data_IF_842440630100
#
_entry.id   IF_842440630100
#
_cell.length_a   1.000
_cell.length_b   1.000
_cell.length_c   1.000
_cell.angle_alpha   90.00
_cell.angle_beta   90.00
_cell.angle_gamma   90.00
#
_symmetry.space_group_name_H-M   'P 1'
#
loop_
_entity.id
_entity.type
_entity.pdbx_description
1 polymer ?
#
# COMPACT_ATOMS: atom_id res chain seq x y z
N UNK A 1 9.87 22.74 -50.65
CA UNK A 1 11.05 22.44 -49.52
C UNK A 1 10.66 21.33 -48.75
N UNK A 2 11.29 20.46 -48.57
CA UNK A 2 11.09 19.24 -48.01
C UNK A 2 11.63 19.47 -46.23
N UNK A 3 10.42 19.35 -45.79
CA UNK A 3 10.59 19.05 -43.82
C UNK A 3 11.66 18.18 -43.35
N UNK A 4 12.45 18.40 -43.39
CA UNK A 4 13.55 17.57 -42.45
C UNK A 4 13.20 16.90 -41.23
N UNK A 5 13.16 15.38 -41.28
CA UNK A 5 12.79 14.32 -40.18
C UNK A 5 14.04 14.14 -39.36
N UNK A 6 13.72 14.76 -37.83
CA UNK A 6 14.30 15.08 -36.87
C UNK A 6 14.66 13.68 -36.40
N UNK A 7 15.51 12.65 -36.85
CA UNK A 7 15.80 11.47 -36.10
C UNK A 7 16.25 11.64 -34.33
N UNK A 8 15.31 11.22 -34.00
CA UNK A 8 15.59 11.37 -32.09
C UNK A 8 16.34 10.53 -31.57
N UNK A 9 17.89 10.93 -31.30
CA UNK A 9 18.95 10.20 -31.08
C UNK A 9 18.63 8.98 -29.66
N UNK A 10 18.29 8.06 -29.75
CA UNK A 10 18.13 6.44 -28.58
C UNK A 10 19.95 6.87 -28.09
N UNK A 11 19.84 7.30 -26.89
CA UNK A 11 21.00 7.21 -26.21
C UNK A 11 20.95 6.07 -25.62
N UNK A 12 21.45 4.54 -25.97
CA UNK A 12 21.57 3.58 -25.18
C UNK A 12 22.21 4.07 -23.56
N UNK A 13 21.04 4.02 -22.85
CA UNK A 13 21.49 4.07 -21.40
C UNK A 13 22.49 2.39 -20.80
N UNK A 14 23.78 2.44 -20.84
CA UNK A 14 25.00 1.37 -20.87
C UNK A 14 24.37 1.31 -19.25
N UNK A 15 23.30 0.53 -18.64
CA UNK A 15 23.56 0.08 -17.63
C UNK A 15 24.63 -0.71 -17.48
N UNK A 16 25.69 -0.34 -16.35
CA UNK A 16 26.45 -1.38 -15.97
C UNK A 16 26.10 -2.21 -15.01
N UNK A 17 25.92 -3.42 -15.71
CA UNK A 17 25.66 -4.37 -15.00
C UNK A 17 26.60 -4.59 -14.08
N UNK A 18 25.92 -3.76 -12.90
CA UNK A 18 26.77 -4.19 -11.55
C UNK A 18 26.79 -5.57 -11.14
N UNK A 19 27.58 -6.65 -11.32
CA UNK A 19 27.81 -8.01 -10.54
C UNK A 19 27.07 -7.43 -9.38
N UNK A 20 26.11 -7.71 -8.76
CA UNK A 20 25.36 -7.64 -7.95
C UNK A 20 25.77 -9.14 -7.41
N UNK A 21 27.03 -8.96 -6.22
CA UNK A 21 27.37 -10.76 -5.40
C UNK A 21 25.37 -11.29 -4.59
N UNK A 22 24.93 -11.31 -5.32
CA UNK A 22 23.92 -12.07 -5.08
C UNK A 22 23.62 -12.98 -3.71
N UNK A 23 24.14 -12.22 -2.58
CA UNK A 23 24.01 -13.84 -1.30
C UNK A 23 22.75 -13.48 -1.13
N UNK A 24 21.90 -14.23 -2.21
CA UNK A 24 20.56 -14.92 -1.67
C UNK A 24 20.82 -15.70 -0.15
N UNK A 25 20.27 -15.54 0.82
CA UNK A 25 20.53 -16.08 2.09
C UNK A 25 19.91 -17.32 1.77
N UNK A 26 20.10 -18.21 2.97
CA UNK A 26 18.83 -19.70 2.71
C UNK A 26 17.61 -18.82 3.11
N UNK A 27 16.70 -19.03 2.64
CA UNK A 27 15.15 -19.31 2.92
C UNK A 27 14.62 -18.91 1.92
N UNK A 28 13.12 -18.95 2.03
CA UNK A 28 12.05 -18.99 1.65
C UNK A 28 10.84 -17.60 1.40
N UNK A 29 10.72 -16.32 1.08
CA UNK A 29 9.56 -15.62 1.28
C UNK A 29 8.17 -16.10 0.21
N UNK A 30 7.32 -16.01 0.82
CA UNK A 30 6.31 -16.30 0.58
C UNK A 30 5.41 -14.48 0.30
N UNK A 31 4.84 -14.20 -0.68
CA UNK A 31 3.79 -13.13 -0.98
C UNK A 31 2.44 -13.87 -0.98
N UNK A 32 1.36 -13.84 -0.03
CA UNK A 32 -0.32 -14.61 -0.26
C UNK A 32 -1.16 -13.60 -0.37
N UNK A 33 -1.66 -13.14 -1.11
CA UNK A 33 -2.49 -12.34 -1.30
C UNK A 33 -4.38 -12.81 -0.65
N UNK A 34 -4.31 -12.58 0.45
CA UNK A 34 -5.60 -12.86 0.95
C UNK A 34 -6.96 -12.13 -0.06
N UNK A 35 -6.80 -11.04 -0.55
CA UNK A 35 -7.72 -10.17 -1.43
C UNK A 35 -7.23 -9.23 -2.18
N UNK A 36 -7.33 -8.55 -3.28
CA UNK A 36 -7.44 -7.69 -3.75
C UNK A 36 -6.53 -7.76 -5.24
N UNK A 37 -6.75 -9.30 -5.62
CA UNK A 37 -6.33 -9.67 -6.62
C UNK A 37 -7.20 -10.12 -7.95
N UNK A 38 -7.49 -9.45 -8.98
CA UNK A 38 -8.50 -9.79 -9.90
C UNK A 38 -9.94 -9.24 -9.43
N UNK A 39 -9.79 -8.47 -8.07
CA UNK A 39 -10.84 -7.35 -7.63
C UNK A 39 -10.87 -6.51 -7.77
N UNK A 40 -11.88 -5.31 -6.96
CA UNK A 40 -11.64 -3.84 -6.81
C UNK A 40 -12.30 -4.13 -5.22
N UNK A 41 -11.35 -4.04 -3.83
CA UNK A 41 -11.65 -4.02 -2.92
C UNK A 41 -10.94 -5.04 -1.79
N UNK A 42 -10.85 -4.97 -0.52
CA UNK A 42 -10.28 -6.22 0.50
C UNK A 42 -9.42 -6.90 -0.07
N UNK A 43 -8.73 -5.08 0.23
CA UNK A 43 -6.81 -5.19 0.05
C UNK A 43 -6.25 -6.12 1.24
N UNK A 44 -5.36 -7.15 1.42
CA UNK A 44 -4.87 -8.41 2.06
C UNK A 44 -4.03 -8.77 1.72
N UNK A 45 -2.65 -8.01 1.92
CA UNK A 45 -1.19 -9.66 1.80
C UNK A 45 -0.63 -9.76 2.38
N UNK A 46 -0.16 -11.22 2.63
CA UNK A 46 0.77 -11.99 3.67
C UNK A 46 2.28 -11.70 2.91
N UNK A 47 3.19 -11.80 3.73
CA UNK A 47 4.59 -11.72 3.55
C UNK A 47 5.16 -12.58 4.33
N UNK A 48 5.35 -14.08 4.37
CA UNK A 48 5.98 -15.22 5.11
C UNK A 48 7.51 -15.20 5.07
N UNK A 49 8.18 -14.99 5.67
CA UNK A 49 9.80 -15.47 5.93
C UNK A 49 9.99 -16.42 7.20
N UNK A 50 10.44 -17.36 6.88
CA UNK A 50 10.71 -18.10 7.66
C UNK A 50 9.85 -18.64 8.54
N UNK A 51 9.32 -17.97 9.74
CA UNK A 51 8.28 -18.07 10.56
C UNK A 51 7.47 -16.94 10.82
N UNK A 52 8.29 -15.72 10.19
CA UNK A 52 7.80 -14.13 10.86
C UNK A 52 7.03 -13.79 9.61
N UNK A 53 5.77 -13.53 9.90
CA UNK A 53 4.45 -13.50 8.88
C UNK A 53 4.26 -11.63 9.07
N UNK A 54 4.37 -11.10 8.36
CA UNK A 54 3.55 -9.08 8.18
C UNK A 54 2.73 -9.43 7.59
N UNK A 55 1.25 -8.50 7.63
CA UNK A 55 0.14 -8.39 7.04
C UNK A 55 0.07 -7.01 6.65
N UNK A 56 0.00 -6.71 4.73
CA UNK A 56 -0.23 -5.38 4.42
C UNK A 56 -1.31 -4.79 3.94
N UNK A 57 -2.17 -3.95 4.56
CA UNK A 57 -3.94 -3.73 4.45
C UNK A 57 -4.40 -4.88 4.96
N UNK A 58 -6.11 -4.22 5.56
CA UNK A 58 -6.94 -5.47 6.02
C UNK A 58 -8.53 -4.81 5.54
N UNK A 59 -8.65 -4.80 4.16
CA UNK A 59 -9.65 -4.30 3.51
C UNK A 59 -10.80 -5.15 3.99
N UNK A 60 -12.25 -4.11 3.52
CA UNK A 60 -13.64 -4.68 2.77
C UNK A 60 -13.59 -4.79 1.49
N UNK A 61 -14.78 -5.25 0.86
CA UNK A 61 -15.14 -5.40 0.02
C UNK A 61 -16.56 -4.95 -0.22
N UNK A 62 -17.12 -3.77 -0.77
CA UNK A 62 -18.90 -3.99 -0.66
C UNK A 62 -19.40 -4.98 -2.05
N UNK A 63 -20.42 -5.37 -1.08
CA UNK A 63 -21.11 -6.73 -2.45
C UNK A 63 -21.74 -5.61 -3.33
N UNK A 64 -21.61 -7.14 -4.50
CA UNK A 64 -22.62 -6.18 -5.61
C UNK A 64 -24.31 -6.51 -5.53
N UNK A 65 -24.71 -6.11 -6.60
CA UNK A 65 -26.43 -5.61 -6.92
C UNK A 65 -26.80 -6.88 -6.39
N UNK A 66 -26.62 -8.27 -6.76
CA UNK A 66 -27.01 -9.74 -6.76
C UNK A 66 -26.82 -10.40 -5.55
N UNK A 67 -25.83 -9.65 -4.35
CA UNK A 67 -25.84 -10.00 -3.48
C UNK A 67 -26.73 -9.41 -2.22
N UNK A 68 -28.22 -9.56 -2.33
CA UNK A 68 -28.73 -9.18 -1.07
C UNK A 68 -29.00 -9.47 0.58
N UNK A 69 -29.06 -8.90 1.23
CA UNK A 69 -28.53 -8.60 2.86
C UNK A 69 -27.13 -9.18 3.06
N UNK A 70 -26.18 -8.74 2.12
CA UNK A 70 -24.63 -8.88 2.44
C UNK A 70 -24.32 -7.28 2.74
N UNK A 71 -23.08 -6.88 3.74
CA UNK A 71 -23.21 -5.47 3.80
C UNK A 71 -22.02 -5.01 3.46
N UNK A 72 -21.04 -6.05 3.64
CA UNK A 72 -19.74 -6.06 3.09
C UNK A 72 -19.07 -7.64 2.96
N UNK A 73 -18.12 -7.62 2.35
CA UNK A 73 -17.42 -9.03 2.56
C UNK A 73 -15.85 -9.12 2.93
N UNK A 74 -15.17 -10.19 4.10
CA UNK A 74 -13.52 -9.85 4.41
C UNK A 74 -12.76 -10.55 3.90
N UNK A 75 -11.42 -10.59 3.75
CA UNK A 75 -10.45 -11.77 3.37
C UNK A 75 -10.70 -13.48 4.55
N UNK A 76 -10.50 -14.17 3.79
CA UNK A 76 -9.96 -15.35 4.64
C UNK A 76 -8.97 -15.63 5.34
N UNK A 77 -8.81 -15.66 6.55
CA UNK A 77 -7.96 -15.60 7.32
C UNK A 77 -7.51 -17.20 7.82
N UNK A 78 -7.97 -18.16 7.14
CA UNK A 78 -7.52 -19.40 7.14
C UNK A 78 -6.39 -20.15 7.28
N UNK A 79 -5.62 -19.27 6.33
CA UNK A 79 -4.15 -19.18 6.50
C UNK A 79 -3.18 -19.14 7.70
N UNK A 80 -4.04 -18.11 8.26
CA UNK A 80 -2.86 -17.84 9.57
C UNK A 80 -3.52 -18.75 11.10
N UNK A 81 -4.76 -19.49 11.22
CA UNK A 81 -4.73 -20.33 12.02
C UNK A 81 -3.58 -21.04 12.11
N UNK A 82 -3.25 -20.99 13.81
CA UNK A 82 -2.23 -21.78 14.43
C UNK A 82 -0.81 -20.64 14.07
N UNK A 83 -0.98 -19.93 13.51
CA UNK A 83 0.28 -19.24 12.87
C UNK A 83 0.10 -17.27 13.68
N UNK A 84 -0.50 -17.07 14.65
CA UNK A 84 -0.79 -15.94 15.21
C UNK A 84 0.23 -15.71 15.74
N UNK A 85 1.08 -16.30 16.73
CA UNK A 85 1.95 -15.93 17.77
C UNK A 85 3.53 -15.13 16.10
N UNK A 86 3.19 -15.84 15.37
CA UNK A 86 4.28 -15.41 14.08
C UNK A 86 3.76 -14.29 13.61
N UNK A 87 2.97 -13.40 13.96
CA UNK A 87 2.46 -12.27 12.96
C UNK A 87 3.26 -11.42 13.95
N UNK A 88 4.22 -10.45 13.38
CA UNK A 88 5.31 -9.69 13.36
C UNK A 88 4.12 -8.30 13.66
N UNK A 89 3.37 -7.71 12.74
CA UNK A 89 2.99 -6.41 12.53
C UNK A 89 1.91 -6.91 11.52
N UNK A 90 0.97 -5.44 11.81
CA UNK A 90 0.09 -5.09 10.78
C UNK A 90 0.76 -4.06 10.32
N UNK A 91 0.17 -3.63 8.67
CA UNK A 91 1.16 -2.74 7.95
C UNK A 91 -0.49 -1.81 7.23
N UNK A 92 -0.46 -0.73 7.63
CA UNK A 92 -1.98 -0.13 6.54
C UNK A 92 -1.41 0.96 6.06
N UNK A 93 -1.79 1.07 4.82
CA UNK A 93 -0.86 1.86 3.79
C UNK A 93 -1.75 2.97 3.74
N UNK A 94 -3.12 3.40 4.11
CA UNK A 94 -3.95 4.17 3.91
C UNK A 94 -5.57 4.37 4.27
N UNK A 95 -6.07 5.15 4.87
CA UNK A 95 -7.26 4.82 5.25
C UNK A 95 -8.70 4.78 4.82
N UNK A 96 -8.68 4.05 3.71
CA UNK A 96 -10.08 3.44 2.54
C UNK A 96 -10.69 2.31 3.30
N UNK A 97 -11.95 2.22 3.36
CA UNK A 97 -12.23 0.93 3.93
C UNK A 97 -11.75 -0.14 2.71
N UNK A 98 -11.65 -0.67 1.78
CA UNK A 98 -11.09 -1.28 1.22
C UNK A 98 -9.43 -1.65 1.85
N UNK A 99 -9.08 -0.80 2.61
CA UNK A 99 -7.92 -0.80 3.46
C UNK A 99 -7.86 -1.39 4.84
N UNK A 100 -8.86 -0.81 5.85
CA UNK A 100 -8.78 -0.91 6.68
C UNK A 100 -10.30 -1.57 7.23
N UNK A 101 -11.35 -2.00 6.42
CA UNK A 101 -12.76 -2.35 6.78
C UNK A 101 -12.61 -3.52 7.56
N UNK A 102 -11.62 -4.79 7.39
CA UNK A 102 -11.95 -5.96 8.15
C UNK A 102 -11.19 -5.61 9.44
N UNK A 103 -10.45 -4.76 9.70
CA UNK A 103 -9.62 -4.49 11.06
C UNK A 103 -10.11 -4.97 12.11
N UNK A 104 -11.80 -4.75 12.34
CA UNK A 104 -13.07 -4.93 13.99
C UNK A 104 -13.32 -6.57 13.64
N UNK A 105 -12.62 -7.22 12.22
CA UNK A 105 -13.07 -8.58 12.27
C UNK A 105 -12.59 -9.59 12.45
N UNK A 106 -11.00 -8.85 12.06
CA UNK A 106 -9.55 -9.91 11.89
C UNK A 106 -8.97 -9.64 12.72
N UNK A 107 -8.40 -8.71 13.65
CA UNK A 107 -7.54 -8.48 14.41
C UNK A 107 -7.15 -9.24 15.29
N UNK A 108 -8.44 -8.94 16.21
CA UNK A 108 -8.99 -10.31 17.43
C UNK A 108 -8.35 -11.71 17.35
N UNK A 109 -8.82 -12.31 15.86
CA UNK A 109 -8.18 -13.09 15.63
C UNK A 109 -6.91 -13.88 15.25
N UNK A 110 -5.98 -12.79 15.39
CA UNK A 110 -4.75 -12.85 14.62
C UNK A 110 -3.69 -12.68 16.02
N UNK A 111 -4.15 -12.61 17.13
CA UNK A 111 -3.67 -11.72 18.34
C UNK A 111 -3.26 -10.53 18.33
N UNK A 112 -4.00 -9.49 17.73
CA UNK A 112 -3.24 -8.47 17.71
C UNK A 112 -1.98 -7.68 18.32
N UNK A 113 -1.71 -8.31 16.94
CA UNK A 113 -0.33 -7.61 16.67
C UNK A 113 0.27 -6.04 16.29
N UNK A 114 1.38 -5.44 16.75
CA UNK A 114 1.48 -4.16 16.50
C UNK A 114 0.68 -3.75 14.83
N UNK A 115 0.22 -2.64 15.04
CA UNK A 115 -0.65 -2.01 13.64
C UNK A 115 0.25 -0.61 13.44
N UNK A 116 0.86 -0.69 12.45
CA UNK A 116 1.75 0.70 11.96
C UNK A 116 0.84 1.37 10.62
N UNK A 117 0.63 2.71 10.65
CA UNK A 117 0.09 3.51 9.96
C UNK A 117 0.55 4.83 10.33
N UNK A 118 -0.42 5.43 9.05
CA UNK A 118 -0.36 7.39 9.15
C UNK A 118 -1.03 8.01 10.54
N UNK A 119 -0.88 9.10 11.08
CA UNK A 119 -1.93 9.66 11.76
C UNK A 119 -3.30 9.79 11.29
N UNK A 120 -3.81 9.96 9.74
CA UNK A 120 -4.89 10.46 9.68
C UNK A 120 -5.86 8.96 9.60
N UNK A 121 -4.87 7.78 9.07
CA UNK A 121 -5.38 6.33 8.83
C UNK A 121 -5.68 5.83 10.63
N UNK A 122 -4.73 6.38 11.74
CA UNK A 122 -4.97 5.51 13.01
C UNK A 122 -6.45 6.02 13.47
N UNK A 123 -6.56 7.43 13.26
CA UNK A 123 -7.79 8.16 13.77
C UNK A 123 -9.03 7.77 13.27
N UNK A 124 -9.01 7.31 11.83
CA UNK A 124 -9.93 6.41 10.88
C UNK A 124 -10.20 5.34 11.41
N UNK A 125 -9.12 4.63 11.56
CA UNK A 125 -9.23 3.02 12.80
C UNK A 125 -9.86 3.18 14.01
N UNK A 126 -9.28 3.99 14.18
CA UNK A 126 -10.13 4.41 16.10
C UNK A 126 -11.44 5.09 15.85
N UNK A 127 -11.86 5.60 15.51
CA UNK A 127 -13.03 6.02 14.87
C UNK A 127 -13.95 4.84 15.03
N UNK A 128 -13.51 3.97 13.61
CA UNK A 128 -14.21 2.86 13.47
C UNK A 128 -14.19 1.62 14.44
N UNK A 129 -13.35 1.65 15.27
CA UNK A 129 -13.42 1.14 16.46
C UNK A 129 -13.96 1.52 18.10
N UNK A 130 -14.82 2.41 17.80
CA UNK A 130 -15.67 2.82 18.39
C UNK A 130 -17.08 2.34 18.66
N UNK A 131 -17.09 1.65 16.98
CA UNK A 131 -18.64 1.58 17.21
C UNK A 131 -18.71 -0.57 17.45
N UNK A 132 -17.19 -0.65 18.22
CA UNK A 132 -17.09 -2.48 18.11
C UNK A 132 -16.69 -2.36 19.67
N UNK A 133 -17.26 -1.89 20.69
CA UNK A 133 -16.90 -1.63 22.23
C UNK A 133 -16.17 -3.00 23.46
N UNK A 134 -17.08 -4.15 22.13
CA UNK A 134 -16.34 -5.23 23.04
C UNK A 134 -14.81 -5.53 22.78
N UNK A 135 -14.47 -5.23 21.47
CA UNK A 135 -13.38 -6.02 20.99
C UNK A 135 -11.66 -4.98 21.98
N UNK A 136 -10.73 -5.61 21.68
CA UNK A 136 -9.69 -5.02 22.74
C UNK A 136 -9.15 -4.32 21.85
N UNK A 137 -8.71 -2.88 22.81
CA UNK A 137 -7.63 -1.98 22.22
C UNK A 137 -6.66 -2.32 20.88
N UNK A 138 -6.41 -1.44 19.74
CA UNK A 138 -5.56 -1.71 18.74
C UNK A 138 -4.50 -1.63 19.66
N UNK A 139 -3.22 -2.09 19.30
CA UNK A 139 -2.27 -1.51 19.16
C UNK A 139 -1.21 -0.86 18.61
N UNK A 140 -1.64 0.36 18.21
CA UNK A 140 -1.25 1.73 17.10
C UNK A 140 -0.38 2.37 17.26
N UNK A 141 0.49 2.22 16.23
CA UNK A 141 2.22 2.75 16.10
C UNK A 141 1.74 4.10 15.26
N UNK A 142 1.56 5.16 15.37
CA UNK A 142 2.46 6.45 14.58
C UNK A 142 3.43 6.07 13.29
N UNK A 143 3.52 5.96 12.45
CA UNK A 143 5.17 6.11 11.82
C UNK A 143 5.16 7.38 11.46
N UNK A 144 6.66 7.89 11.30
CA UNK A 144 7.20 8.54 10.40
C UNK A 144 7.37 7.74 8.60
N UNK A 145 7.40 8.30 7.68
CA UNK A 145 7.82 7.89 6.78
C UNK A 145 9.48 8.18 6.19
N UNK A 146 10.15 8.60 6.98
CA UNK A 146 11.70 8.92 7.01
C UNK A 146 11.91 8.08 7.42
N UNK A 147 11.52 6.95 8.49
CA UNK A 147 12.35 6.16 9.18
C UNK A 147 11.70 4.75 9.03
N UNK A 148 13.00 3.97 8.88
CA UNK A 148 12.56 2.54 9.04
C UNK A 148 12.64 1.79 10.40
N UNK A 149 11.65 0.98 10.30
CA UNK A 149 11.40 0.16 11.55
C UNK A 149 11.33 -1.51 11.08
N UNK A 150 12.22 -1.86 12.45
CA UNK A 150 12.95 -2.66 12.36
C UNK A 150 11.15 -4.05 13.18
N UNK A 151 11.30 -4.81 12.65
CA UNK A 151 9.25 -5.52 13.34
C UNK A 151 9.78 -6.89 13.72
N UNK A 152 11.45 -7.64 13.37
CA UNK A 152 12.07 -8.57 13.40
C UNK A 152 13.41 -9.12 13.18
N UNK A 153 14.12 -10.05 13.34
CA UNK A 153 15.17 -10.21 12.63
C UNK A 153 15.39 -10.34 11.14
N UNK A 154 14.22 -10.86 10.63
CA UNK A 154 13.34 -11.09 9.35
C UNK A 154 13.19 -9.74 8.24
N UNK A 155 12.23 -8.96 9.09
CA UNK A 155 11.73 -7.97 8.40
C UNK A 155 11.84 -6.32 9.19
N UNK A 156 12.21 -5.60 8.29
CA UNK A 156 12.17 -4.42 8.29
C UNK A 156 11.11 -3.33 7.66
N UNK A 157 10.86 -2.05 7.93
CA UNK A 157 10.01 -1.68 6.88
C UNK A 157 9.98 -0.31 6.36
N UNK A 158 10.01 0.20 5.67
CA UNK A 158 9.84 2.03 5.24
C UNK A 158 8.92 2.26 4.85
N UNK A 159 8.37 3.06 5.01
CA UNK A 159 7.40 3.81 4.41
C UNK A 159 7.78 4.92 3.15
N UNK A 160 6.76 5.38 1.96
CA UNK A 160 7.19 6.38 1.13
C UNK A 160 6.04 7.11 0.36
N UNK A 161 5.28 8.38 0.98
CA UNK A 161 4.74 8.83 0.62
C UNK A 161 4.00 8.71 -0.56
N UNK A 162 2.63 8.75 -1.12
CA UNK A 162 2.45 8.84 -2.23
C UNK A 162 1.07 9.95 -2.03
N UNK A 163 0.79 10.43 -3.21
CA UNK A 163 -0.83 10.89 -3.22
C UNK A 163 -1.94 9.98 -3.79
N UNK A 164 -3.24 9.80 -3.31
CA UNK A 164 -4.07 8.97 -3.21
C UNK A 164 -5.53 10.28 -3.46
N UNK A 165 -6.66 9.30 -2.84
CA UNK A 165 -8.00 9.87 -2.89
C UNK A 165 -7.79 10.52 -1.83
N UNK A 166 -7.36 9.94 -0.64
CA UNK A 166 -7.29 10.20 0.88
C UNK A 166 -5.93 10.85 1.16
N UNK A 167 -6.01 11.93 2.20
CA UNK A 167 -4.49 12.43 2.84
C UNK A 167 -3.75 11.11 3.52
N UNK A 168 -2.39 11.34 3.63
CA UNK A 168 -1.96 10.09 4.56
C UNK A 168 -1.39 8.72 4.06
N UNK A 169 -1.58 8.67 2.65
CA UNK A 169 -1.28 7.35 2.19
C UNK A 169 -0.06 7.16 1.73
N UNK A 170 0.05 6.36 1.82
CA UNK A 170 1.42 5.93 1.71
C UNK A 170 2.01 4.21 0.71
N UNK A 171 3.18 3.98 0.33
CA UNK A 171 3.69 3.08 -0.18
C UNK A 171 4.73 2.75 1.11
N UNK A 172 4.75 0.83 0.74
CA UNK A 172 5.89 0.51 1.82
C UNK A 172 6.81 -0.29 1.16
N UNK A 173 8.10 0.01 1.98
CA UNK A 173 9.44 -0.72 1.76
C UNK A 173 9.20 -2.01 2.39
N UNK A 174 9.51 -3.21 2.02
CA UNK A 174 9.56 -4.29 3.35
C UNK A 174 11.00 -4.92 2.75
N UNK A 175 11.80 -4.72 3.56
CA UNK A 175 13.60 -5.40 3.51
C UNK A 175 13.32 -6.83 4.34
N UNK A 176 13.75 -7.53 3.69
CA UNK A 176 13.79 -9.59 3.92
C UNK A 176 15.30 -9.72 3.37
N UNK A 177 15.80 -10.69 4.36
CA UNK A 177 16.92 -11.16 4.19
C UNK A 177 17.55 -11.28 2.59
N UNK A 178 16.24 -11.47 1.53
CA UNK A 178 16.47 -12.02 -0.06
C UNK A 178 16.25 -10.68 -0.95
N UNK A 179 16.55 -9.85 0.13
CA UNK A 179 16.10 -8.42 -1.10
C UNK A 179 15.00 -7.19 -0.63
N UNK A 180 14.81 -6.02 -1.02
CA UNK A 180 13.81 -5.30 -0.78
C UNK A 180 12.18 -5.34 -2.09
N UNK A 181 11.33 -5.54 -1.15
CA UNK A 181 10.05 -5.48 -1.96
C UNK A 181 9.54 -4.05 -1.84
N UNK A 182 8.78 -3.65 -2.96
CA UNK A 182 8.39 -2.24 -2.96
C UNK A 182 6.66 -2.46 -3.08
N UNK A 183 5.67 -2.16 -2.24
CA UNK A 183 3.94 -2.12 -2.13
C UNK A 183 4.18 -0.67 -2.38
N UNK A 184 3.32 -0.73 -3.58
CA UNK A 184 2.95 1.00 -3.90
C UNK A 184 1.73 1.47 -2.79
N UNK A 185 0.93 0.92 -2.39
CA UNK A 185 -0.30 0.68 -2.53
C UNK A 185 -1.57 0.95 -3.21
N UNK A 186 -2.14 1.97 -2.98
CA UNK A 186 -3.06 3.09 -4.44
C UNK A 186 -2.39 3.92 -4.31
N UNK A 187 -2.19 4.43 -5.30
CA UNK A 187 -1.53 5.90 -5.78
C UNK A 187 -1.45 6.50 -7.08
N UNK A 188 -1.30 8.05 -6.80
CA UNK A 188 -1.48 8.57 -8.09
C UNK A 188 0.13 9.52 -8.24
N UNK A 189 0.47 10.02 -8.77
CA UNK A 189 1.03 11.10 -9.22
C UNK A 189 0.50 12.53 -9.33
N UNK A 190 -0.08 13.31 -8.37
CA UNK A 190 -0.57 14.73 -8.32
C UNK A 190 0.70 15.34 -8.30
N UNK A 191 0.84 16.76 -9.01
CA UNK A 191 1.94 17.74 -8.82
C UNK A 191 1.20 18.61 -8.12
N UNK A 192 -0.03 18.70 -7.97
CA UNK A 192 -0.90 19.90 -7.52
C UNK A 192 -1.94 19.00 -6.12
N UNK A 193 -1.72 18.61 -5.21
CA UNK A 193 -2.43 17.65 -4.78
C UNK A 193 -3.16 18.82 -3.90
N UNK A 194 -4.64 18.59 -2.92
CA UNK A 194 -5.31 19.46 -2.50
C UNK A 194 -5.29 19.11 -0.85
N UNK A 195 -4.83 19.68 -0.25
CA UNK A 195 -4.68 19.55 1.63
C UNK A 195 -3.58 18.69 1.92
N UNK A 196 -2.62 18.14 0.67
CA UNK A 196 -1.63 17.09 0.84
C UNK A 196 -0.08 17.54 0.32
N UNK A 197 1.05 16.76 0.17
CA UNK A 197 2.09 17.20 -0.21
C UNK A 197 2.09 16.09 -1.13
N UNK A 198 3.15 16.67 -2.57
CA UNK A 198 3.01 16.01 -3.79
C UNK A 198 3.63 14.63 -3.38
N UNK A 199 3.41 13.51 -4.10
CA UNK A 199 4.34 12.26 -3.44
C UNK A 199 6.30 12.54 -3.36
N UNK A 200 6.41 11.63 -2.81
CA UNK A 200 8.12 12.11 -2.98
C UNK A 200 8.96 11.02 -4.00
N UNK A 201 8.80 12.04 -4.96
CA UNK A 201 9.52 11.10 -6.15
C UNK A 201 11.25 10.85 -5.48
N UNK A 202 11.43 11.77 -5.38
CA UNK A 202 13.15 11.99 -4.88
C UNK A 202 13.32 10.78 -3.97
N UNK A 203 12.69 10.45 -2.91
CA UNK A 203 13.17 9.35 -1.72
C UNK A 203 12.52 8.09 -2.90
N UNK A 204 11.49 7.90 -3.62
CA UNK A 204 11.06 7.05 -4.47
C UNK A 204 12.34 6.68 -5.17
N UNK A 205 12.53 7.73 -6.56
CA UNK A 205 14.16 7.49 -7.00
C UNK A 205 15.27 6.86 -6.05
N UNK A 206 15.30 7.37 -4.65
CA UNK A 206 16.61 6.36 -3.96
C UNK A 206 16.15 5.19 -3.18
N UNK A 207 15.02 4.81 -3.57
CA UNK A 207 14.72 3.40 -3.60
C UNK A 207 15.01 2.91 -4.50
N UNK A 208 14.18 3.25 -5.95
CA UNK A 208 14.64 2.20 -7.02
C UNK A 208 16.44 2.59 -7.49
N UNK A 209 16.98 3.28 -6.33
CA UNK A 209 18.12 3.04 -6.85
C UNK A 209 19.37 1.76 -6.01
N UNK A 210 18.57 1.64 -5.23
CA UNK A 210 18.29 -0.09 -4.19
C UNK A 210 17.87 -1.04 -5.20
N UNK A 211 18.84 -2.40 -5.00
CA UNK A 211 18.27 -3.37 -4.97
C UNK A 211 16.73 -3.86 -5.12
N UNK A 212 15.51 -3.44 -5.91
CA UNK A 212 14.68 -3.92 -5.77
C UNK A 212 14.24 -5.53 -6.06
N UNK A 213 13.77 -6.67 -5.50
CA UNK A 213 13.23 -7.97 -5.63
C UNK A 213 12.03 -7.92 -6.51
N UNK A 214 11.13 -7.23 -5.77
CA UNK A 214 10.11 -6.89 -6.51
C UNK A 214 9.12 -5.65 -6.16
N UNK A 215 8.75 -5.60 -7.63
CA UNK A 215 7.55 -4.48 -7.16
C UNK A 215 6.24 -5.03 -7.34
N UNK A 216 4.78 -4.33 -6.31
CA UNK A 216 4.04 -4.85 -5.92
C UNK A 216 3.53 -3.20 -6.48
N UNK A 217 2.41 -3.25 -7.32
CA UNK A 217 1.92 -1.98 -7.73
C UNK A 217 0.21 -1.92 -8.09
N UNK A 218 -0.02 -0.99 -7.51
CA UNK A 218 -1.56 -0.88 -8.18
C UNK A 218 -1.93 -0.67 -9.68
N UNK A 219 -3.04 -1.64 -9.96
CA UNK A 219 -3.25 -1.97 -11.55
C UNK A 219 -4.43 -1.27 -11.90
N UNK A 220 -5.69 -0.31 -10.64
CA UNK A 220 -6.28 -0.08 -11.26
C UNK A 220 -7.06 0.45 -12.72
N UNK A 221 -5.83 1.40 -13.01
CA UNK A 221 -6.00 2.14 -14.02
C UNK A 221 -5.39 1.61 -15.18
N UNK A 222 -4.66 0.57 -14.70
CA UNK A 222 -3.69 -0.43 -15.82
C UNK A 222 -3.72 0.23 -17.68
N UNK A 223 -5.22 0.12 -18.21
CA UNK A 223 -5.83 -0.11 -19.16
C UNK A 223 -5.72 1.33 -19.71
N UNK A 224 -5.93 2.29 -18.62
CA UNK A 224 -6.12 3.82 -19.20
C UNK A 224 -4.72 4.49 -19.15
N UNK A 225 -4.57 5.10 -20.79
CA UNK A 225 -3.30 5.49 -21.40
C UNK A 225 -3.24 7.13 -20.48
N UNK A 226 -2.45 7.58 -20.56
CA UNK A 226 -2.14 9.13 -20.13
C UNK A 226 -1.74 9.27 -18.25
N UNK A 227 -2.21 10.23 -18.07
CA UNK A 227 -2.28 10.67 -16.25
C UNK A 227 -3.64 10.72 -16.01
N UNK A 228 -3.51 10.93 -14.55
CA UNK A 228 -4.87 11.23 -13.95
C UNK A 228 -4.74 12.63 -13.57
N UNK A 229 -6.19 13.49 -13.74
CA UNK A 229 -5.85 15.02 -13.64
C UNK A 229 -5.77 14.95 -11.85
N UNK A 230 -5.37 16.50 -11.82
CA UNK A 230 -5.29 16.83 -10.57
C UNK A 230 -6.48 17.30 -10.32
N UNK A 231 -6.64 16.61 -8.43
CA UNK A 231 -7.45 17.15 -7.63
C UNK A 231 -7.60 18.77 -7.43
N UNK A 232 -6.99 19.39 -7.99
CA UNK A 232 -6.59 20.73 -7.89
C UNK A 232 -7.68 21.35 -9.04
N UNK A 233 -7.53 20.93 -10.24
CA UNK A 233 -8.42 20.84 -11.40
C UNK A 233 -9.34 20.57 -11.27
N UNK A 234 -9.73 18.94 -10.47
CA UNK A 234 -11.52 18.82 -10.31
C UNK A 234 -12.15 19.77 -9.08
N UNK A 235 -11.61 20.55 -8.49
CA UNK A 235 -11.92 21.40 -7.91
C UNK A 235 -12.36 22.45 -8.34
N UNK A 236 -11.57 23.23 -8.87
CA UNK A 236 -11.74 24.53 -10.07
C UNK A 236 -13.01 24.34 -11.03
N UNK A 237 -12.90 22.78 -11.29
CA UNK A 237 -14.23 22.89 -12.52
C UNK A 237 -15.15 22.54 -11.70
N UNK A 238 -15.60 22.09 -10.48
CA UNK A 238 -16.39 21.97 -9.53
C UNK A 238 -16.90 23.28 -9.11
N UNK A 239 -16.17 24.08 -8.89
CA UNK A 239 -16.37 26.09 -8.49
C UNK A 239 -17.14 26.34 -10.03
N UNK A 240 -16.67 25.88 -10.65
CA UNK A 240 -17.46 26.26 -12.61
C UNK A 240 -18.63 26.19 -12.26
N UNK A 241 -19.08 24.63 -12.13
CA UNK A 241 -20.31 24.03 -12.37
C UNK A 241 -21.13 25.15 -11.04
N UNK A 242 -20.80 25.07 -9.62
CA UNK A 242 -21.94 25.85 -8.97
C UNK A 242 -21.71 27.07 -9.11
N UNK A 243 -21.19 27.79 -9.31
CA UNK A 243 -21.01 28.89 -9.70
C UNK A 243 -22.53 29.40 -11.05
N UNK A 244 -22.92 28.42 -11.80
CA UNK A 244 -23.83 28.16 -12.58
C UNK A 244 -25.06 27.84 -12.04
N UNK A 245 -25.22 27.14 -10.96
CA UNK A 245 -26.42 26.65 -10.39
C UNK A 245 -27.12 27.40 -9.93
#
# INVERSE_FOLDING_TARGET
>A
MPRRKKTVKYFPFKRSVLKSKTFYTQGQLKIIPLGGLEEVGRNSMIFEYDKDIIIVDMGLQFPEEDMPGIDYIIPNISYLKGKENNIKAVIITHGHYDHIGAIPHIMSKIGNPPLYTGCLTAALIQKRQEEFKNLAKLNIQIVDPRKKIRLSNNFQIEFFRVNHNIPDSFGVVIYTPLGSIVHTGDFKFDHNPVNDEPADLNHLAQIGAREVLALLSDSTDAEHKGHQISESKVGEELEIIFSHA
#
